data_IF_134037960316
#
_entry.id   IF_134037960316
#
_cell.length_a   1.000
_cell.length_b   1.000
_cell.length_c   1.000
_cell.angle_alpha   90.00
_cell.angle_beta   90.00
_cell.angle_gamma   90.00
#
_symmetry.space_group_name_H-M   'P 1'
#
loop_
_entity.id
_entity.type
_entity.pdbx_description
1 polymer ?
#
# COMPACT_ATOMS: atom_id res chain seq x y z
N UNK A 1 -14.48 -16.71 -11.78
CA UNK A 1 -15.29 -16.34 -10.39
C UNK A 1 -16.10 -15.06 -10.36
N UNK A 2 -17.36 -14.60 -10.11
CA UNK A 2 -18.43 -14.11 -10.22
C UNK A 2 -17.91 -12.54 -9.69
N UNK A 3 -18.92 -11.75 -10.24
CA UNK A 3 -19.23 -10.65 -9.19
C UNK A 3 -19.35 -10.61 -7.90
N UNK A 4 -19.99 -11.31 -7.56
CA UNK A 4 -20.36 -11.36 -6.09
C UNK A 4 -19.21 -12.13 -4.53
N UNK A 5 -18.58 -13.42 -5.72
CA UNK A 5 -17.44 -13.87 -4.67
C UNK A 5 -16.56 -12.67 -4.88
N UNK A 6 -16.15 -12.01 -6.15
CA UNK A 6 -14.65 -11.05 -6.11
C UNK A 6 -15.35 -10.44 -4.87
N UNK A 7 -16.73 -9.49 -5.08
CA UNK A 7 -16.65 -8.85 -3.95
C UNK A 7 -16.52 -9.11 -1.81
N UNK A 8 -16.64 -10.42 -1.90
CA UNK A 8 -16.82 -10.99 -0.69
C UNK A 8 -14.86 -11.50 -0.40
N UNK A 9 -14.19 -11.51 -1.33
CA UNK A 9 -13.13 -11.64 -1.54
C UNK A 9 -11.98 -10.28 -1.15
N UNK A 10 -12.74 -9.11 -1.59
CA UNK A 10 -12.33 -7.53 -1.50
C UNK A 10 -12.48 -7.44 -0.18
N UNK A 11 -13.92 -7.29 0.29
CA UNK A 11 -14.09 -7.50 2.09
C UNK A 11 -13.36 -8.20 2.30
N UNK A 12 -13.12 -9.37 2.72
CA UNK A 12 -12.00 -10.24 3.45
C UNK A 12 -10.64 -9.77 3.51
N UNK A 13 -10.39 -9.26 2.02
CA UNK A 13 -8.97 -8.82 2.16
C UNK A 13 -8.58 -7.60 2.84
N UNK A 14 -9.52 -6.59 2.75
CA UNK A 14 -9.66 -5.20 3.86
C UNK A 14 -9.51 -5.71 5.11
N UNK A 15 -11.10 -6.96 5.69
CA UNK A 15 -10.73 -6.86 6.70
C UNK A 15 -9.59 -6.95 7.94
N UNK A 16 -9.11 -8.27 6.79
CA UNK A 16 -7.57 -8.32 7.62
C UNK A 16 -6.51 -7.01 7.35
N UNK A 17 -6.10 -6.45 6.40
CA UNK A 17 -5.41 -5.50 6.39
C UNK A 17 -5.59 -4.28 7.54
N UNK A 18 -7.00 -3.80 7.72
CA UNK A 18 -7.59 -3.01 8.40
C UNK A 18 -7.25 -3.34 10.31
N UNK A 19 -7.14 -4.94 10.11
CA UNK A 19 -7.03 -6.21 11.44
C UNK A 19 -5.41 -5.29 11.50
N UNK A 20 -4.78 -5.62 10.94
CA UNK A 20 -3.28 -5.66 11.15
C UNK A 20 -3.01 -3.85 11.26
N UNK A 21 -3.44 -2.99 10.79
CA UNK A 21 -3.22 -1.17 10.70
C UNK A 21 -3.75 -1.33 12.13
N UNK A 22 -4.76 -1.71 12.79
CA UNK A 22 -5.28 -1.06 14.10
C UNK A 22 -4.73 -1.72 15.30
N UNK A 23 -3.78 -2.59 14.77
CA UNK A 23 -3.25 -4.02 15.74
C UNK A 23 -2.00 -2.50 16.12
N UNK A 24 -1.08 -2.69 14.89
CA UNK A 24 0.14 -2.39 14.57
C UNK A 24 0.40 -0.85 14.02
N UNK A 25 -0.09 -0.16 13.81
CA UNK A 25 0.05 0.92 12.81
C UNK A 25 -1.39 2.15 13.03
N UNK A 26 -1.46 2.73 12.15
CA UNK A 26 -2.81 4.02 12.75
C UNK A 26 -3.86 3.55 11.89
N UNK A 27 -5.08 4.50 12.19
CA UNK A 27 -6.20 4.62 11.02
C UNK A 27 -6.14 5.10 9.69
N UNK A 28 -5.17 5.59 9.76
CA UNK A 28 -4.99 6.79 8.18
C UNK A 28 -4.42 5.71 6.99
N UNK A 29 -3.73 4.45 7.76
CA UNK A 29 -3.15 3.24 7.22
C UNK A 29 -3.88 2.33 6.72
N UNK A 30 -5.05 2.48 7.81
CA UNK A 30 -6.47 0.88 7.60
C UNK A 30 -7.21 1.63 6.80
N UNK A 31 -7.36 3.41 6.25
CA UNK A 31 -8.20 3.94 5.23
C UNK A 31 -7.39 3.59 4.08
N UNK A 32 -6.20 3.46 3.81
CA UNK A 32 -5.51 3.77 2.50
C UNK A 32 -5.26 2.46 2.36
N UNK A 33 -5.43 1.35 3.11
CA UNK A 33 -5.37 0.25 2.55
C UNK A 33 -7.03 -0.61 2.15
N UNK A 34 -8.07 0.06 2.21
CA UNK A 34 -9.51 0.09 2.36
C UNK A 34 -9.15 0.50 0.76
N UNK A 35 -8.81 2.09 0.28
CA UNK A 35 -8.93 2.37 -0.47
C UNK A 35 -8.43 1.57 -1.57
N UNK A 36 -6.82 1.53 -1.29
CA UNK A 36 -5.67 0.85 -2.32
C UNK A 36 -6.79 -0.65 -2.99
N UNK A 37 -7.36 -1.72 -1.94
CA UNK A 37 -8.12 -2.90 -1.99
C UNK A 37 -9.12 -2.41 -2.69
N UNK A 38 -10.04 -1.43 -2.37
CA UNK A 38 -11.14 -1.12 -3.35
C UNK A 38 -10.80 -0.81 -5.09
N UNK A 39 -9.74 -0.18 -5.07
CA UNK A 39 -9.45 0.00 -6.42
C UNK A 39 -8.70 -0.98 -7.23
N UNK A 40 -7.94 -2.50 -6.49
CA UNK A 40 -7.59 -3.36 -7.15
C UNK A 40 -9.29 -4.23 -7.55
N UNK A 41 -9.68 -3.68 -6.61
CA UNK A 41 -11.56 -4.69 -6.73
C UNK A 41 -11.70 -4.76 -8.21
N UNK A 42 -11.75 -3.11 -8.37
CA UNK A 42 -12.35 -2.25 -9.65
C UNK A 42 -11.89 -2.60 -11.15
N UNK A 43 -10.50 -3.44 -10.53
CA UNK A 43 -9.67 -2.97 -12.02
C UNK A 43 -10.24 -4.36 -12.89
N UNK A 44 -10.35 -4.51 -14.05
CA UNK A 44 -11.25 -5.41 -14.94
C UNK A 44 -10.42 -6.97 -15.14
N UNK A 45 -9.40 -7.01 -14.79
CA UNK A 45 -8.38 -8.10 -14.63
C UNK A 45 -7.63 -7.89 -13.26
N UNK A 46 -8.51 -8.04 -12.06
CA UNK A 46 -8.80 -7.53 -10.59
C UNK A 46 -7.20 -8.99 -10.33
N UNK A 47 -6.39 -8.72 -9.49
CA UNK A 47 -5.32 -10.10 -8.94
C UNK A 47 -6.04 -10.41 -8.18
N UNK A 48 -7.26 -10.26 -6.70
CA UNK A 48 -7.75 -11.10 -6.21
C UNK A 48 -8.13 -12.11 -6.32
N UNK A 49 -8.36 -12.00 -7.66
CA UNK A 49 -9.32 -13.47 -8.23
C UNK A 49 -8.94 -14.39 -8.13
N UNK A 50 -7.70 -14.64 -7.50
CA UNK A 50 -6.48 -15.62 -7.04
C UNK A 50 -5.38 -15.43 -6.16
N UNK A 51 -4.91 -16.85 -5.75
CA UNK A 51 -4.20 -16.52 -4.47
C UNK A 51 -4.60 -16.11 -3.13
N UNK A 52 -4.01 -16.57 -2.40
CA UNK A 52 -4.80 -16.25 -0.73
C UNK A 52 -4.95 -15.31 -0.73
N UNK A 53 -5.94 -15.14 0.56
CA UNK A 53 -6.24 -13.84 0.55
C UNK A 53 -5.27 -13.20 1.84
N UNK A 54 -4.77 -13.30 2.70
CA UNK A 54 -3.75 -12.91 3.64
C UNK A 54 -2.71 -12.41 3.09
N UNK A 55 -2.00 -13.18 1.98
CA UNK A 55 -1.43 -12.70 0.71
C UNK A 55 -1.51 -11.53 0.42
N UNK A 56 -2.56 -10.79 -0.33
CA UNK A 56 -3.07 -10.02 -1.09
C UNK A 56 -3.54 -8.99 0.29
N UNK A 57 -3.92 -9.16 1.74
CA UNK A 57 -3.87 -8.31 2.81
C UNK A 57 -2.61 -7.48 3.16
N UNK A 58 -1.55 -8.67 3.04
CA UNK A 58 0.03 -8.56 3.45
C UNK A 58 0.91 -7.41 2.04
N UNK A 59 0.71 -7.64 1.34
CA UNK A 59 1.25 -6.97 0.31
C UNK A 59 0.28 -5.82 0.13
N UNK A 60 -1.09 -5.24 0.41
CA UNK A 60 -1.82 -3.97 0.51
C UNK A 60 -0.66 -3.10 1.56
N UNK A 61 -0.98 -4.13 3.16
CA UNK A 61 0.03 -3.11 4.43
C UNK A 61 0.97 -2.75 3.71
N UNK A 62 2.08 -3.71 3.29
CA UNK A 62 3.52 -3.67 2.84
C UNK A 62 3.12 -2.54 1.90
N UNK A 63 2.22 -2.55 0.68
CA UNK A 63 2.11 -1.15 -0.11
C UNK A 63 2.50 0.17 0.35
N UNK A 64 1.53 0.04 1.13
CA UNK A 64 1.07 1.74 2.05
C UNK A 64 2.51 1.67 2.84
N UNK A 65 2.81 0.65 3.61
CA UNK A 65 4.26 0.52 4.26
C UNK A 65 5.26 1.69 3.94
N UNK A 66 5.41 1.04 2.42
CA UNK A 66 6.42 1.05 1.71
C UNK A 66 6.22 2.34 0.99
N UNK A 67 5.66 3.32 0.94
CA UNK A 67 5.25 4.55 0.18
C UNK A 67 5.26 5.22 1.00
N UNK A 68 5.32 5.51 1.90
CA UNK A 68 5.08 6.24 3.48
C UNK A 68 6.78 5.86 4.02
N UNK A 69 7.30 5.20 3.66
CA UNK A 69 8.84 5.26 4.62
C UNK A 69 8.82 5.01 5.79
N UNK A 70 7.90 4.00 6.02
CA UNK A 70 7.52 2.79 7.27
C UNK A 70 8.86 1.74 7.58
N UNK A 71 9.61 1.73 6.61
CA UNK A 71 10.24 0.74 6.68
C UNK A 71 11.74 1.51 7.06
N UNK A 72 11.67 2.73 7.14
CA UNK A 72 13.11 3.44 7.93
C UNK A 72 12.91 3.42 8.92
N UNK A 73 14.05 3.64 9.50
CA UNK A 73 14.31 3.68 10.98
C UNK A 73 13.77 4.74 11.89
N UNK A 74 13.61 5.87 11.32
CA UNK A 74 13.36 7.51 11.35
C UNK A 74 11.71 7.84 11.36
N UNK A 75 10.91 6.78 10.82
CA UNK A 75 9.38 6.82 10.46
C UNK A 75 8.92 6.52 12.22
N UNK A 76 8.16 7.40 12.27
CA UNK A 76 7.30 7.69 13.95
C UNK A 76 6.00 5.70 13.83
N UNK A 77 5.97 5.79 12.61
CA UNK A 77 5.05 4.44 12.49
C UNK A 77 6.17 3.51 12.42
N UNK A 78 7.42 3.22 12.27
CA UNK A 78 8.13 2.00 11.84
C UNK A 78 7.98 0.64 12.09
N UNK A 79 7.94 -0.15 11.41
CA UNK A 79 7.19 -1.69 11.05
C UNK A 79 8.49 -2.41 9.94
N UNK A 80 8.69 -3.69 10.31
CA UNK A 80 9.11 -4.13 9.41
C UNK A 80 8.69 -4.88 7.85
N UNK A 81 9.16 -5.45 6.99
CA UNK A 81 8.71 -6.20 6.53
C UNK A 81 8.64 -7.73 6.92
N UNK A 82 9.17 -8.11 7.76
CA UNK A 82 9.72 -9.13 8.21
C UNK A 82 8.35 -9.15 9.48
N UNK A 83 7.92 -8.33 10.02
CA UNK A 83 6.79 -8.45 10.52
C UNK A 83 5.44 -8.41 9.86
N UNK A 84 5.44 -7.47 8.82
CA UNK A 84 3.92 -7.75 7.73
C UNK A 84 4.01 -9.04 7.40
N UNK A 85 5.16 -9.51 6.83
CA UNK A 85 5.42 -11.52 6.45
C UNK A 85 4.88 -12.27 7.50
N UNK A 86 5.66 -12.28 8.93
CA UNK A 86 4.97 -12.88 9.90
C UNK A 86 3.70 -12.95 10.45
N UNK A 87 2.84 -12.15 10.21
CA UNK A 87 1.72 -11.95 10.66
C UNK A 87 1.34 -12.62 10.15
N UNK A 88 0.94 -12.39 8.62
CA UNK A 88 0.01 -13.14 8.03
C UNK A 88 0.81 -14.38 7.13
N UNK A 89 1.36 -15.24 8.11
CA UNK A 89 1.71 -16.30 7.26
C UNK A 89 2.30 -16.24 6.01
N UNK A 90 3.28 -15.07 5.65
CA UNK A 90 3.29 -15.15 4.35
C UNK A 90 5.19 -15.21 4.43
N UNK A 91 5.90 -15.06 3.12
CA UNK A 91 7.59 -14.86 2.67
C UNK A 91 7.67 -13.31 2.61
N UNK A 92 8.16 -12.61 3.10
CA UNK A 92 8.62 -10.90 2.42
C UNK A 92 9.03 -11.14 1.39
N UNK A 93 9.52 -11.99 0.09
CA UNK A 93 9.76 -11.84 -0.91
C UNK A 93 8.09 -11.88 -1.85
N UNK A 94 7.45 -12.44 -1.41
CA UNK A 94 6.54 -13.18 -1.82
C UNK A 94 4.99 -11.65 -1.48
N UNK A 95 5.78 -11.18 -0.18
CA UNK A 95 4.72 -9.69 -0.45
C UNK A 95 5.28 -8.70 -1.25
N UNK A 96 6.50 -8.69 -1.20
CA UNK A 96 7.33 -7.43 -2.00
C UNK A 96 6.74 -7.82 -3.36
N UNK A 97 6.61 -8.95 -3.91
CA UNK A 97 6.37 -9.35 -5.24
C UNK A 97 4.63 -8.52 -5.91
N UNK A 98 4.02 -9.51 -4.68
CA UNK A 98 3.04 -8.21 -4.93
C UNK A 98 2.20 -7.51 -4.67
N UNK A 99 2.96 -6.61 -3.95
CA UNK A 99 3.39 -5.28 -3.74
C UNK A 99 4.01 -4.11 -4.94
N UNK A 100 4.42 -5.37 -5.45
CA UNK A 100 5.38 -4.36 -7.09
C UNK A 100 4.12 -4.77 -8.17
N UNK A 101 3.16 -6.00 -8.40
CA UNK A 101 2.00 -6.07 -9.00
C UNK A 101 0.94 -4.83 -8.80
N UNK A 102 0.67 -4.58 -7.72
CA UNK A 102 -0.22 -4.16 -6.68
C UNK A 102 0.07 -2.48 -7.58
N UNK A 103 1.73 -1.99 -7.36
CA UNK A 103 1.94 -0.52 -7.97
C UNK A 103 1.75 -0.42 -9.16
N UNK A 104 1.97 -1.77 -10.10
CA UNK A 104 1.91 -1.70 -11.60
C UNK A 104 0.57 -1.79 -12.47
N UNK A 105 -0.60 -2.01 -11.28
CA UNK A 105 -1.60 -2.22 -11.83
C UNK A 105 -2.50 -0.99 -11.49
N UNK A 106 -2.17 -0.28 -10.63
CA UNK A 106 -2.57 0.99 -10.28
C UNK A 106 -1.81 1.82 -10.82
N UNK A 107 -0.78 2.04 -11.07
CA UNK A 107 0.59 2.69 -11.42
C UNK A 107 1.15 4.31 -10.31
N UNK A 108 0.88 3.29 -9.08
CA UNK A 108 1.47 3.71 -7.75
C UNK A 108 2.77 4.31 -7.85
N UNK A 109 3.03 5.24 -7.64
CA UNK A 109 4.53 5.81 -7.47
C UNK A 109 5.00 4.86 -6.57
N UNK A 110 6.56 4.90 -6.62
CA UNK A 110 7.58 4.39 -5.44
C UNK A 110 7.20 4.68 -4.32
N UNK A 111 6.68 6.02 -4.05
CA UNK A 111 7.22 6.76 -2.75
C UNK A 111 6.60 8.14 -3.08
N UNK A 112 5.72 8.67 -2.27
CA UNK A 112 5.19 9.64 -2.08
C UNK A 112 4.22 10.23 -3.53
N UNK A 113 3.10 8.78 -3.38
CA UNK A 113 2.13 8.76 -4.66
C UNK A 113 0.42 9.75 -3.70
N UNK A 114 0.48 10.16 -4.85
CA UNK A 114 -0.41 11.83 -4.25
C UNK A 114 -2.34 11.15 -3.70
N UNK A 115 -2.10 9.67 -4.53
CA UNK A 115 -3.66 8.88 -3.47
C UNK A 115 -3.30 8.22 -2.38
N UNK A 116 -1.90 7.54 -2.07
CA UNK A 116 -1.22 6.83 -1.31
C UNK A 116 -0.85 7.39 -0.51
N UNK A 117 -0.18 8.19 -0.23
CA UNK A 117 1.02 9.44 0.64
C UNK A 117 -0.08 9.29 2.17
N UNK A 118 0.59 9.17 3.33
CA UNK A 118 -0.35 9.79 4.48
C UNK A 118 -0.05 11.44 4.71
N UNK A 119 -0.74 12.07 5.43
CA UNK A 119 -1.09 13.34 5.10
C UNK A 119 0.46 14.01 5.49
N UNK A 120 0.79 13.45 6.42
CA UNK A 120 2.40 14.38 7.17
C UNK A 120 3.60 13.77 5.73
N UNK A 121 3.27 12.71 5.10
CA UNK A 121 4.72 12.50 4.03
C UNK A 121 3.91 13.30 3.18
N UNK A 122 2.89 14.05 2.58
CA UNK A 122 2.03 14.34 1.56
C UNK A 122 2.35 15.47 1.61
N UNK A 123 2.37 16.65 3.04
CA UNK A 123 2.58 17.42 3.54
C UNK A 123 3.87 17.99 3.04
N UNK A 124 5.01 16.78 3.61
CA UNK A 124 6.35 17.14 4.00
C UNK A 124 7.01 16.71 2.58
N UNK A 125 6.44 16.38 1.48
CA UNK A 125 7.08 15.73 0.38
C UNK A 125 8.00 16.67 -0.36
N UNK A 126 9.13 16.26 -0.60
CA UNK A 126 10.10 17.30 -1.16
C UNK A 126 9.90 18.13 -2.53
N UNK A 127 9.23 17.10 -3.24
CA UNK A 127 8.90 17.38 -4.84
C UNK A 127 7.45 18.65 -4.89
N UNK A 128 7.28 19.00 -3.47
CA UNK A 128 6.22 20.19 -3.64
C UNK A 128 7.08 21.76 -3.56
N UNK A 129 8.37 21.36 -3.49
CA UNK A 129 9.28 22.47 -3.62
C UNK A 129 10.17 22.37 -4.93
N UNK A 130 9.93 21.62 -5.67
CA UNK A 130 10.51 21.17 -7.00
C UNK A 130 9.81 22.46 -8.19
N UNK A 131 10.74 23.21 -8.52
CA UNK A 131 10.49 24.34 -9.50
C UNK A 131 11.09 23.73 -10.89
N UNK A 132 10.48 24.09 -11.92
CA UNK A 132 10.97 23.92 -13.08
C UNK A 132 11.64 25.18 -14.35
N UNK A 133 12.63 25.32 -14.30
CA UNK A 133 13.20 26.83 -15.22
C UNK A 133 14.30 26.81 -15.71
N UNK A 134 13.92 26.61 -17.16
CA UNK A 134 14.90 27.01 -18.32
C UNK A 134 15.15 25.22 -18.39
N UNK A 135 14.25 24.30 -18.06
CA UNK A 135 14.69 22.74 -18.16
C UNK A 135 15.45 22.41 -17.22
N UNK A 136 15.66 23.24 -16.07
CA UNK A 136 16.47 22.60 -14.77
C UNK A 136 15.48 22.80 -13.46
N UNK A 137 16.11 21.88 -12.71
CA UNK A 137 14.82 21.10 -11.95
C UNK A 137 15.87 22.46 -10.30
N UNK A 138 15.09 23.03 -9.55
CA UNK A 138 15.21 23.75 -8.62
C UNK A 138 14.96 23.68 -7.29
N UNK A 139 15.35 23.67 -6.15
CA UNK A 139 14.29 23.83 -4.98
C UNK A 139 14.09 25.36 -5.05
N UNK A 140 12.81 25.39 -4.74
CA UNK A 140 12.12 26.78 -3.96
C UNK A 140 12.41 27.05 -2.61
#
# INVERSE_FOLDING_TARGET
MDKQQLKEREVKVIELAVAFCNEHLDEECAELCTKLVQKLGRKRSCPLQSGRIEIWAAASVYTICSINFMFCKSSRLSTSSSEIAEHFGASGSTIAQKSRIIKDLLKISNVFDPDFSLKEIADNNPFNHLVMRNGFIFFD
#
